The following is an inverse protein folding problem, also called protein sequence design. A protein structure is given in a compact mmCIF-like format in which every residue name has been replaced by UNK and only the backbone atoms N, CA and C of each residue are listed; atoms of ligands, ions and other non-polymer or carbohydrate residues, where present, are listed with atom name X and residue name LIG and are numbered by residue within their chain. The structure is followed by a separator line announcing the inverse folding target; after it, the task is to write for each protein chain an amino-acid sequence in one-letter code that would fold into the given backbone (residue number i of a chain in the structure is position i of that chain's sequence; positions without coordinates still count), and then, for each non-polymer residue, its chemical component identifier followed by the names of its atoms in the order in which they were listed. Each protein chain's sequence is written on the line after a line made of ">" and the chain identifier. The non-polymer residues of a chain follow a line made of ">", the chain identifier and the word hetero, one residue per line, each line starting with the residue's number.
data_IF_547742540353
#
_entry.id   IF_547742540353
#
_cell.length_a   1.000
_cell.length_b   1.000
_cell.length_c   1.000
_cell.angle_alpha   90.00
_cell.angle_beta   90.00
_cell.angle_gamma   90.00
#
_symmetry.space_group_name_H-M   'P 1'
#
loop_
_entity.id
_entity.type
_entity.pdbx_description
1 polymer ?
#
# COMPACT_ATOMS: atom_id res chain seq x y z
N UNK A 1 13.14 -5.08 3.40
CA UNK A 1 12.01 -4.61 3.07
C UNK A 1 11.34 -3.58 3.99
N UNK A 2 11.43 -2.64 3.70
CA UNK A 2 10.72 -1.60 4.46
C UNK A 2 9.72 -0.55 3.31
N UNK A 3 8.58 -1.16 3.81
CA UNK A 3 6.85 -0.46 3.10
C UNK A 3 6.90 0.57 3.76
N UNK A 4 7.42 1.85 3.02
CA UNK A 4 6.58 3.02 3.16
C UNK A 4 5.26 3.16 2.73
N UNK A 5 4.44 3.78 3.21
CA UNK A 5 2.86 3.82 2.77
C UNK A 5 2.97 5.48 1.86
N UNK A 6 2.41 5.62 1.17
CA UNK A 6 1.97 6.45 -0.02
C UNK A 6 0.54 7.17 0.01
N UNK A 7 0.18 8.57 0.52
CA UNK A 7 -1.33 9.23 0.31
C UNK A 7 -1.61 9.34 -1.00
N UNK A 8 -2.39 8.49 -1.69
CA UNK A 8 -3.11 8.76 -3.16
C UNK A 8 -3.17 10.10 -3.23
N UNK A 9 -3.79 11.03 -2.46
CA UNK A 9 -4.38 12.08 -2.76
C UNK A 9 -3.20 13.23 -3.29
N UNK A 10 -2.22 12.81 -2.82
CA UNK A 10 -0.94 14.18 -3.13
C UNK A 10 0.48 13.10 -4.13
N UNK A 11 0.39 11.93 -4.53
CA UNK A 11 0.92 10.83 -4.97
C UNK A 11 1.80 11.42 -5.90
N UNK A 12 0.98 12.29 -6.96
CA UNK A 12 1.57 13.17 -8.03
C UNK A 12 2.54 14.22 -7.80
N UNK A 13 2.23 14.88 -6.89
CA UNK A 13 2.43 16.00 -6.15
C UNK A 13 3.82 15.81 -6.13
N UNK A 14 3.81 14.79 -4.75
CA UNK A 14 5.00 14.96 -3.68
C UNK A 14 6.65 14.16 -4.64
N UNK A 15 7.68 15.22 -4.12
CA UNK A 15 8.81 14.96 -5.19
C UNK A 15 9.30 13.38 -4.67
N UNK A 16 9.17 12.92 -3.71
CA UNK A 16 9.55 11.48 -2.98
C UNK A 16 8.80 10.57 -4.20
N UNK A 17 7.76 10.60 -4.85
CA UNK A 17 6.37 9.94 -5.41
C UNK A 17 6.67 10.17 -7.00
N UNK A 18 6.26 11.09 -7.27
CA UNK A 18 6.09 11.74 -8.65
C UNK A 18 6.49 11.10 -10.03
N UNK A 19 8.11 10.72 -9.72
CA UNK A 19 8.45 10.37 -10.72
C UNK A 19 8.11 8.82 -10.85
N UNK A 20 8.22 8.14 -10.06
CA UNK A 20 7.75 6.66 -9.72
C UNK A 20 6.08 6.80 -9.88
N UNK A 21 5.38 7.55 -9.58
CA UNK A 21 3.62 7.51 -10.31
C UNK A 21 3.81 7.43 -11.94
N UNK A 22 4.60 8.55 -12.23
CA UNK A 22 4.56 8.68 -13.93
C UNK A 22 4.94 7.11 -14.08
N UNK A 23 5.79 6.53 -13.95
CA UNK A 23 6.99 5.44 -14.88
C UNK A 23 6.94 4.59 -14.15
N UNK A 24 6.16 4.19 -12.93
CA UNK A 24 6.97 2.67 -12.12
C UNK A 24 5.96 2.43 -11.83
N UNK A 25 4.70 2.21 -12.24
CA UNK A 25 3.77 1.84 -11.62
C UNK A 25 3.60 0.01 -11.64
N UNK A 26 3.16 -0.21 -10.39
CA UNK A 26 3.31 -1.89 -10.89
C UNK A 26 1.59 -2.79 -9.89
N UNK A 27 1.03 -3.85 -10.50
CA UNK A 27 0.30 -4.29 -9.28
C UNK A 27 0.90 -5.44 -8.44
N UNK A 28 0.55 -5.37 -7.36
CA UNK A 28 0.77 -6.67 -6.55
C UNK A 28 -0.39 -7.71 -6.40
N UNK A 29 -0.15 -8.54 -6.38
CA UNK A 29 -1.29 -9.70 -5.41
C UNK A 29 -0.40 -10.09 -4.68
N UNK A 30 -1.99 -10.35 -3.83
CA UNK A 30 -1.35 -10.88 -2.43
C UNK A 30 -2.76 -11.62 -1.85
N UNK A 31 -2.97 -12.26 -0.94
CA UNK A 31 -3.66 -13.73 -0.68
C UNK A 31 -4.51 -12.63 0.43
N UNK A 32 -3.85 -11.86 1.08
CA UNK A 32 -4.40 -11.15 2.29
C UNK A 32 -3.53 -9.63 2.47
N UNK A 33 -3.80 -8.72 3.68
CA UNK A 33 -3.06 -7.82 4.33
C UNK A 33 -3.69 -7.99 5.66
N UNK A 34 -2.55 -7.07 6.60
CA UNK A 34 -2.75 -7.41 7.83
C UNK A 34 -3.01 -6.09 8.51
N UNK A 35 -4.00 -5.56 9.07
CA UNK A 35 -3.93 -4.25 9.93
C UNK A 35 -4.35 -4.33 11.24
N UNK A 36 -3.44 -3.56 12.22
CA UNK A 36 -3.36 -3.64 13.67
C UNK A 36 -5.00 -2.64 14.12
N UNK A 37 -5.38 -3.01 14.68
CA UNK A 37 -6.31 -2.34 15.59
C UNK A 37 -5.94 -2.15 16.76
N UNK A 38 -5.70 -0.58 17.37
CA UNK A 38 -5.56 -0.49 18.61
C UNK A 38 -6.69 -0.15 19.65
N UNK A 39 -6.46 -0.76 20.73
CA UNK A 39 -7.70 -1.02 22.12
C UNK A 39 -6.91 -0.62 23.15
N UNK A 40 -7.81 -0.07 24.11
CA UNK A 40 -7.53 0.31 25.44
C UNK A 40 -6.71 -0.78 26.22
N UNK A 41 -6.42 -1.49 25.86
CA UNK A 41 -5.89 -2.73 26.65
C UNK A 41 -4.82 -3.70 25.21
N UNK A 42 -4.49 -2.88 24.02
CA UNK A 42 -3.15 -3.66 23.42
C UNK A 42 -3.91 -3.35 21.84
N UNK A 43 -3.19 -4.52 21.12
CA UNK A 43 -3.22 -4.41 19.73
C UNK A 43 -4.05 -5.85 19.32
N UNK A 44 -5.13 -5.41 17.80
CA UNK A 44 -5.79 -7.27 17.87
C UNK A 44 -5.15 -6.70 16.35
N UNK A 45 -4.83 -8.11 15.84
CA UNK A 45 -4.69 -7.90 14.63
C UNK A 45 -5.32 -8.83 13.56
N UNK A 46 -5.75 -8.19 12.34
CA UNK A 46 -6.72 -8.29 11.78
C UNK A 46 -6.38 -8.77 10.54
N UNK A 47 -7.02 -9.96 9.96
CA UNK A 47 -6.53 -10.24 8.52
C UNK A 47 -7.40 -9.85 7.48
N UNK A 48 -7.23 -8.88 6.32
CA UNK A 48 -8.19 -8.85 5.62
C UNK A 48 -8.07 -9.54 4.23
N UNK A 49 -8.80 -10.25 3.39
CA UNK A 49 -8.54 -10.78 2.86
C UNK A 49 -10.35 -10.68 1.95
N UNK A 50 -9.80 -11.30 0.17
CA UNK A 50 -11.34 -11.05 -0.25
C UNK A 50 -12.35 -12.48 -0.06
N UNK A 51 -13.81 -12.33 0.17
CA UNK A 51 -14.28 -13.10 0.09
C UNK A 51 -14.77 -14.56 -0.73
N UNK A 52 -14.51 -14.06 -1.71
CA UNK A 52 -14.44 -15.18 -3.14
C UNK A 52 -13.04 -16.35 -3.01
N UNK A 53 -12.13 -16.05 -1.86
CA UNK A 53 -10.92 -16.59 -1.93
C UNK A 53 -10.06 -16.45 -3.44
N UNK A 54 -10.21 -15.19 -4.03
CA UNK A 54 -9.46 -14.64 -4.95
C UNK A 54 -8.40 -13.79 -4.84
N UNK A 55 -7.15 -13.62 -4.92
CA UNK A 55 -6.12 -12.47 -4.54
C UNK A 55 -6.58 -11.51 -4.38
N UNK A 56 -6.37 -10.35 -4.21
CA UNK A 56 -6.24 -9.07 -4.21
C UNK A 56 -5.06 -8.44 -4.89
N UNK A 57 -5.64 -7.51 -5.90
CA UNK A 57 -4.84 -6.73 -6.31
C UNK A 57 -4.32 -5.19 -6.13
N UNK A 58 -3.15 -4.43 -5.74
CA UNK A 58 -2.74 -3.50 -5.04
C UNK A 58 -2.31 -2.47 -6.31
N UNK A 59 -2.07 -1.41 -5.48
CA UNK A 59 -1.12 -0.47 -6.21
C UNK A 59 -0.09 -0.33 -5.68
N UNK A 60 1.07 -0.24 -6.31
CA UNK A 60 2.37 -0.30 -5.73
C UNK A 60 3.14 1.10 -6.83
N UNK A 61 3.47 1.59 -6.16
CA UNK A 61 5.29 2.49 -7.27
C UNK A 61 6.36 1.71 -6.32
N UNK A 62 7.61 1.57 -7.48
CA UNK A 62 8.89 1.33 -7.08
C UNK A 62 9.72 2.39 -7.79
N UNK A 63 10.64 2.63 -7.42
CA UNK A 63 12.08 2.99 -7.66
C UNK A 63 13.60 2.56 -7.24
N UNK A 64 14.88 2.93 -8.00
CA UNK A 64 15.84 2.66 -7.32
C UNK A 64 17.04 3.89 -6.90
N UNK A 65 17.11 4.12 -6.28
CA UNK A 65 17.91 5.45 -5.82
C UNK A 65 19.16 4.85 -5.82
N UNK A 66 20.43 5.81 -5.12
CA UNK A 66 21.22 5.82 -4.85
C UNK A 66 21.66 6.33 -3.38
N UNK A 67 22.60 5.06 -2.78
CA UNK A 67 22.53 5.56 -1.34
C UNK A 67 23.67 6.16 -1.08
N UNK A 68 24.06 6.94 0.50
CA UNK A 68 25.41 6.96 0.53
C UNK A 68 26.72 6.55 0.62
N UNK A 69 26.11 4.85 -0.01
CA UNK A 69 27.48 3.49 0.52
C UNK A 69 27.93 4.31 -1.09
N UNK A 70 26.87 4.71 -2.26
CA UNK A 70 27.60 4.40 -3.52
C UNK A 70 26.74 3.16 -4.16
N UNK A 71 26.08 2.49 -3.22
CA UNK A 71 24.83 1.59 -3.68
C UNK A 71 24.08 1.90 -4.54
N UNK A 72 23.51 1.02 -5.34
CA UNK A 72 21.87 1.08 -5.95
C UNK A 72 20.62 0.57 -4.96
N UNK A 73 19.96 1.20 -4.61
CA UNK A 73 19.07 0.36 -3.32
C UNK A 73 17.68 0.50 -4.71
N UNK A 74 16.46 -0.99 -4.77
CA UNK A 74 15.42 -0.78 -4.84
C UNK A 74 14.17 -0.57 -3.80
N UNK A 75 13.27 -0.18 -4.05
CA UNK A 75 12.69 0.02 -2.75
C UNK A 75 11.24 0.26 -3.85
N UNK A 76 9.87 -0.16 -3.29
CA UNK A 76 8.44 -0.10 -3.25
C UNK A 76 7.69 0.46 -2.16
N UNK A 77 6.51 0.83 -2.58
CA UNK A 77 5.65 1.58 -1.46
C UNK A 77 4.28 1.19 -1.97
N UNK A 78 3.16 0.77 -1.27
CA UNK A 78 1.89 1.00 -1.52
C UNK A 78 1.37 2.02 -1.55
N UNK A 79 0.07 2.49 -2.35
CA UNK A 79 -0.46 3.81 -2.50
C UNK A 79 -1.79 3.25 -1.31
N UNK A 80 -1.92 4.07 -0.70
CA UNK A 80 -3.29 4.46 -0.08
C UNK A 80 -4.50 5.41 0.12
N UNK A 81 -5.45 4.89 0.09
CA UNK A 81 -6.54 5.72 0.18
C UNK A 81 -7.35 5.81 1.31
N UNK A 82 -8.48 6.38 1.51
CA UNK A 82 -9.70 6.44 2.75
C UNK A 82 -10.19 4.91 3.03
N UNK A 83 -10.25 4.70 4.24
CA UNK A 83 -10.56 3.01 4.33
C UNK A 83 -11.75 2.68 4.04
N UNK A 84 -12.71 1.89 3.71
CA UNK A 84 -13.78 1.67 3.42
C UNK A 84 -14.68 1.26 4.11
N UNK A 85 -15.96 1.01 4.82
CA UNK A 85 -16.93 0.55 5.38
C UNK A 85 -16.41 -0.66 6.38
N UNK A 86 -15.83 -1.60 5.76
CA UNK A 86 -15.63 -2.34 6.44
C UNK A 86 -13.98 -2.73 7.17
N UNK A 87 -12.90 -2.03 6.63
CA UNK A 87 -11.71 -1.52 6.70
C UNK A 87 -11.65 -0.01 8.27
N UNK A 88 -12.70 0.62 8.29
CA UNK A 88 -12.31 1.91 9.12
C UNK A 88 -13.08 1.26 10.54
N UNK A 89 -13.31 0.42 11.29
CA UNK A 89 -13.34 0.23 12.00
C UNK A 89 -12.23 -0.25 13.12
N UNK A 90 -10.63 -0.42 12.02
CA UNK A 90 -9.60 -1.09 12.41
C UNK A 90 -8.82 0.26 11.84
N UNK A 91 -8.83 0.68 11.21
CA UNK A 91 -7.88 1.86 10.26
C UNK A 91 -8.19 2.68 9.80
N UNK A 92 -7.92 3.71 9.55
CA UNK A 92 -8.12 4.98 8.95
C UNK A 92 -8.07 4.92 7.05
N UNK A 93 -6.72 4.09 6.99
CA UNK A 93 -6.27 3.56 5.86
C UNK A 93 -6.49 2.36 4.84
N UNK A 94 -6.75 2.21 3.86
CA UNK A 94 -6.58 1.36 3.55
C UNK A 94 -5.29 1.39 1.86
N UNK A 95 -4.81 -0.41 1.64
CA UNK A 95 -4.32 -0.27 0.34
C UNK A 95 -5.16 0.02 -1.16
N UNK A 96 -5.00 0.89 -1.79
CA UNK A 96 -5.65 1.09 -3.11
C UNK A 96 -5.93 -0.10 -3.73
N UNK A 97 -6.95 -0.85 -4.27
CA UNK A 97 -7.27 -2.31 -4.41
C UNK A 97 -7.84 -2.00 -5.46
N UNK A 98 -7.09 -2.41 -7.15
CA UNK A 98 -8.03 -2.67 -8.09
C UNK A 98 -8.92 -3.84 -8.11
N UNK A 99 -10.27 -3.44 -8.69
CA UNK A 99 -11.00 -4.60 -8.92
C UNK A 99 -10.74 -4.78 -10.70
N UNK A 100 -10.53 -6.25 -10.86
CA UNK A 100 -10.95 -6.18 -12.91
C UNK A 100 -12.72 -5.72 -13.11
N UNK A 101 -12.49 -4.70 -13.88
CA UNK A 101 -13.74 -4.79 -14.54
C UNK A 101 -14.27 -6.04 -15.19
N UNK A 102 -15.25 -6.09 -15.71
CA UNK A 102 -15.69 -6.99 -16.48
C UNK A 102 -16.00 -6.65 -17.38
#
# INVERSE_FOLDING_TARGET
>A
MQAVQCQGGDVGDAPMFRAAFVHNRCPILADAYFELRIQPYGQHPYTLARRDGVPMMFVELWDIWKGTDGGKHRSFTLITTESNNIVRPCYDRMPVTVENEN
#
